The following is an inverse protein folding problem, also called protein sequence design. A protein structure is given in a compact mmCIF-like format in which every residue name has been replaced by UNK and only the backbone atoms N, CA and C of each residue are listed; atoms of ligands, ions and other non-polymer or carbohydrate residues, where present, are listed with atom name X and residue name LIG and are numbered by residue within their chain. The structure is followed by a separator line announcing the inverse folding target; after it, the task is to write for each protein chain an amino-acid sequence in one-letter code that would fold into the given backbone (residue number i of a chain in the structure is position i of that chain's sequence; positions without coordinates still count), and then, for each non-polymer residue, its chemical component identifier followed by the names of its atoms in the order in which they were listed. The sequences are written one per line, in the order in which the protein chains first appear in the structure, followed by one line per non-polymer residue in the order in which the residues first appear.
data_IF_404955334364
#
_entry.id   IF_404955334364
#
_cell.length_a   1.000
_cell.length_b   1.000
_cell.length_c   1.000
_cell.angle_alpha   90.00
_cell.angle_beta   90.00
_cell.angle_gamma   90.00
#
_symmetry.space_group_name_H-M   'P 1'
#
loop_
_entity.id
_entity.type
_entity.pdbx_description
1 polymer ?
#
# COMPACT_ATOMS: atom_id res chain seq x y z
N UNK A 1 52.28 29.94 -61.15
CA UNK A 1 52.82 29.42 -60.27
C UNK A 1 52.21 28.74 -59.03
N UNK A 2 51.98 27.37 -58.93
CA UNK A 2 51.66 26.65 -57.97
C UNK A 2 51.14 26.92 -57.00
N UNK A 3 49.72 26.49 -57.01
CA UNK A 3 49.11 26.66 -55.75
C UNK A 3 48.26 25.35 -55.31
N UNK A 4 49.05 24.76 -54.06
CA UNK A 4 48.64 23.26 -53.86
C UNK A 4 46.86 23.16 -52.92
N UNK A 5 46.38 22.24 -53.37
CA UNK A 5 45.08 22.18 -53.10
C UNK A 5 45.39 21.37 -51.72
N UNK A 6 45.09 21.67 -50.53
CA UNK A 6 44.91 20.63 -49.48
C UNK A 6 43.36 19.92 -49.12
N UNK A 7 43.41 18.75 -49.80
CA UNK A 7 42.47 18.04 -48.97
C UNK A 7 41.85 18.06 -47.58
N UNK A 8 41.27 18.41 -46.62
CA UNK A 8 41.10 17.78 -45.65
C UNK A 8 40.18 16.96 -45.59
N UNK A 9 40.42 15.42 -44.86
CA UNK A 9 39.65 14.18 -44.57
C UNK A 9 38.84 14.59 -43.29
N UNK A 10 37.63 15.00 -43.60
CA UNK A 10 36.77 14.78 -42.22
C UNK A 10 36.57 13.21 -41.62
N UNK A 11 36.79 13.66 -40.78
CA UNK A 11 37.14 12.05 -39.49
C UNK A 11 35.60 11.42 -38.83
N UNK A 12 34.88 11.06 -39.18
CA UNK A 12 33.60 10.86 -38.59
C UNK A 12 33.95 10.00 -37.40
N UNK A 13 33.67 11.26 -36.34
CA UNK A 13 33.58 10.66 -34.77
C UNK A 13 31.79 10.31 -34.04
N UNK A 14 32.19 8.75 -34.40
CA UNK A 14 31.24 8.02 -34.37
C UNK A 14 31.14 8.07 -32.25
N UNK A 15 30.08 9.02 -31.85
CA UNK A 15 29.75 8.59 -30.45
C UNK A 15 29.03 7.34 -30.36
N UNK A 16 29.79 6.76 -29.59
CA UNK A 16 29.34 5.52 -28.54
C UNK A 16 28.30 6.53 -27.57
N UNK A 17 27.05 6.23 -27.64
CA UNK A 17 26.09 6.48 -26.58
C UNK A 17 25.77 5.42 -25.48
N UNK A 18 26.78 5.17 -24.75
CA UNK A 18 26.59 4.88 -23.49
C UNK A 18 25.37 4.60 -22.70
N UNK A 19 24.60 3.59 -22.92
CA UNK A 19 23.57 3.43 -22.11
C UNK A 19 23.91 2.80 -20.97
N UNK A 20 24.45 4.19 -19.81
CA UNK A 20 24.31 3.81 -18.50
C UNK A 20 23.36 3.09 -18.21
N UNK A 21 22.90 1.76 -18.04
CA UNK A 21 22.02 1.18 -17.07
C UNK A 21 21.83 1.71 -15.80
N UNK A 22 21.69 2.99 -15.38
CA UNK A 22 20.87 3.36 -14.05
C UNK A 22 19.95 2.48 -13.87
N UNK A 23 20.22 1.59 -12.47
CA UNK A 23 19.84 0.69 -11.80
C UNK A 23 18.65 1.76 -11.28
N UNK A 24 17.58 1.41 -11.73
CA UNK A 24 16.25 2.01 -11.08
C UNK A 24 15.70 2.11 -9.89
N UNK A 25 16.15 2.67 -8.76
CA UNK A 25 15.78 1.97 -7.61
C UNK A 25 14.26 1.62 -7.70
N UNK A 26 14.24 -0.04 -7.38
CA UNK A 26 13.05 -0.63 -6.54
C UNK A 26 12.03 -0.22 -6.01
N UNK A 27 11.18 0.09 -7.04
CA UNK A 27 9.60 0.55 -6.42
C UNK A 27 9.75 -0.18 -4.97
N UNK A 28 9.67 -0.07 -3.88
CA UNK A 28 9.72 -0.14 -2.56
C UNK A 28 8.30 -0.69 -2.31
N UNK A 29 7.48 -1.09 -2.90
CA UNK A 29 5.86 -0.88 -2.58
C UNK A 29 5.73 -0.97 -0.98
N UNK A 30 5.25 -0.19 -1.03
CA UNK A 30 4.28 0.49 0.41
C UNK A 30 3.31 -0.09 1.09
N UNK A 31 2.10 -1.02 -0.24
CA UNK A 31 1.59 -1.78 0.14
C UNK A 31 1.38 -3.13 -0.42
N UNK A 32 0.63 -4.08 0.42
CA UNK A 32 0.43 -5.61 -0.31
C UNK A 32 -0.19 -5.42 -1.28
N UNK A 33 -0.99 -4.63 -1.95
CA UNK A 33 -1.70 -4.66 -3.26
C UNK A 33 -1.16 -3.65 -4.16
N UNK A 34 -1.28 -4.01 -5.27
CA UNK A 34 -1.20 -2.81 -6.69
C UNK A 34 -2.06 -2.70 -7.20
N UNK A 35 -2.78 -1.74 -7.90
CA UNK A 35 -3.85 -1.24 -8.37
C UNK A 35 -3.46 -0.48 -9.52
N UNK A 36 -3.60 -1.27 -10.83
CA UNK A 36 -3.19 -0.70 -12.28
C UNK A 36 -4.30 -0.29 -13.43
N UNK A 37 -4.47 0.63 -13.31
CA UNK A 37 -5.43 1.48 -14.68
C UNK A 37 -4.85 1.04 -15.76
N UNK A 38 -5.05 0.75 -16.78
CA UNK A 38 -4.76 0.12 -18.08
C UNK A 38 -5.71 0.43 -19.12
N UNK A 39 -5.74 1.61 -20.10
CA UNK A 39 -6.79 2.28 -21.12
C UNK A 39 -5.65 3.03 -22.12
N UNK A 40 -6.04 2.44 -23.48
CA UNK A 40 -5.08 3.32 -24.53
C UNK A 40 -5.67 4.64 -24.99
N UNK A 41 -6.67 4.56 -24.42
CA UNK A 41 -7.06 6.55 -24.54
C UNK A 41 -7.26 7.58 -23.41
N UNK A 42 -5.68 7.06 -22.65
CA UNK A 42 -5.63 8.10 -21.21
C UNK A 42 -5.26 9.33 -21.94
N UNK A 43 -5.55 10.78 -21.56
CA UNK A 43 -5.67 11.94 -21.93
C UNK A 43 -5.49 12.60 -20.90
N UNK A 44 -4.42 12.76 -20.39
CA UNK A 44 -4.65 13.19 -19.01
C UNK A 44 -4.79 14.60 -19.02
N UNK A 45 -5.25 15.61 -20.19
CA UNK A 45 -6.04 16.86 -19.91
C UNK A 45 -7.63 16.93 -20.03
N UNK A 46 -8.04 15.60 -20.04
CA UNK A 46 -9.15 15.16 -20.21
C UNK A 46 -10.10 15.16 -19.05
N UNK A 47 -10.70 15.98 -18.33
CA UNK A 47 -11.61 16.01 -16.93
C UNK A 47 -12.26 14.33 -16.80
N UNK A 48 -12.87 14.18 -17.87
CA UNK A 48 -13.60 12.50 -17.51
C UNK A 48 -12.11 11.52 -16.77
N UNK A 49 -11.12 11.64 -17.93
CA UNK A 49 -9.59 11.01 -17.24
C UNK A 49 -9.40 11.07 -15.46
N UNK A 50 -9.39 12.63 -15.76
CA UNK A 50 -8.87 13.55 -13.92
C UNK A 50 -10.10 12.78 -13.21
N UNK A 51 -11.20 13.13 -13.52
CA UNK A 51 -12.48 12.72 -12.27
C UNK A 51 -12.28 10.96 -11.82
N UNK A 52 -12.16 10.24 -13.39
CA UNK A 52 -11.97 9.31 -12.40
C UNK A 52 -10.56 8.75 -12.15
N UNK A 53 -9.50 9.25 -12.20
CA UNK A 53 -8.34 8.66 -11.64
C UNK A 53 -8.94 9.80 -9.92
N UNK A 54 -9.06 10.47 -10.13
CA UNK A 54 -9.31 11.23 -8.52
C UNK A 54 -10.28 10.09 -7.34
N UNK A 55 -11.31 9.16 -8.57
CA UNK A 55 -11.96 9.01 -7.16
C UNK A 55 -11.89 7.35 -7.06
N UNK A 56 -10.94 6.76 -8.28
CA UNK A 56 -10.03 5.36 -8.01
C UNK A 56 -9.21 6.12 -6.85
N UNK A 57 -8.40 7.29 -6.52
CA UNK A 57 -7.73 7.19 -5.32
C UNK A 57 -7.86 7.66 -4.61
N UNK A 58 -9.04 7.51 -4.32
CA UNK A 58 -9.81 8.42 -3.32
C UNK A 58 -10.31 6.59 -2.49
N UNK A 59 -10.04 5.77 -3.38
CA UNK A 59 -11.10 4.65 -2.91
C UNK A 59 -9.96 3.23 -2.23
N UNK A 60 -8.18 3.96 -3.07
CA UNK A 60 -7.29 3.21 -3.06
C UNK A 60 -5.94 4.15 -2.91
N UNK A 61 -4.84 3.88 -1.58
CA UNK A 61 -3.98 5.10 -1.54
C UNK A 61 -2.89 5.17 -3.27
N UNK A 62 -2.86 4.34 -3.95
CA UNK A 62 -1.97 4.18 -4.70
C UNK A 62 -2.33 3.69 -6.31
N UNK A 63 -2.36 4.35 -7.79
CA UNK A 63 -3.13 3.61 -8.81
C UNK A 63 -2.41 3.93 -9.74
N UNK A 64 -1.49 3.09 -10.44
CA UNK A 64 -0.75 2.80 -11.68
C UNK A 64 -1.80 3.24 -12.41
N UNK A 65 -1.22 3.71 -13.48
CA UNK A 65 -1.66 3.75 -14.96
C UNK A 65 -0.82 3.57 -16.44
N UNK A 66 -1.66 3.14 -17.00
CA UNK A 66 -0.52 3.05 -18.50
C UNK A 66 -1.57 2.28 -19.89
N UNK A 67 -0.82 2.99 -20.99
CA UNK A 67 -1.49 2.58 -22.04
C UNK A 67 -1.67 2.00 -22.79
N UNK A 68 -0.71 1.19 -22.46
CA UNK A 68 -0.27 -0.40 -22.96
C UNK A 68 -0.32 -1.50 -22.84
N UNK A 69 -0.29 -2.78 -23.29
CA UNK A 69 -0.33 -3.84 -22.42
C UNK A 69 1.00 -4.04 -21.58
N UNK A 70 2.35 -4.22 -22.53
CA UNK A 70 3.19 -4.36 -22.25
C UNK A 70 3.68 -3.19 -20.47
N UNK A 71 2.90 -2.20 -20.34
CA UNK A 71 3.26 -0.89 -19.73
C UNK A 71 2.46 -1.90 -18.43
N UNK A 72 1.73 -2.57 -18.30
CA UNK A 72 0.79 -3.06 -17.52
C UNK A 72 1.85 -4.56 -16.84
N UNK A 73 2.28 -5.46 -17.63
CA UNK A 73 3.21 -6.57 -17.59
C UNK A 73 4.49 -6.18 -16.74
N UNK A 74 5.31 -4.85 -17.21
CA UNK A 74 5.98 -4.27 -16.62
C UNK A 74 5.90 -4.37 -14.81
N UNK A 75 4.55 -3.42 -14.86
CA UNK A 75 4.32 -3.40 -13.47
C UNK A 75 3.71 -4.44 -12.75
N UNK A 76 3.61 -5.27 -13.13
CA UNK A 76 3.43 -6.78 -12.35
C UNK A 76 4.64 -7.16 -12.37
N UNK A 77 5.66 -7.29 -13.53
CA UNK A 77 6.68 -7.87 -12.99
C UNK A 77 7.45 -7.62 -12.15
N UNK A 78 7.56 -5.88 -11.71
CA UNK A 78 8.20 -5.49 -10.92
C UNK A 78 7.49 -6.03 -9.32
N UNK A 79 6.96 -6.66 -9.45
CA UNK A 79 5.87 -6.57 -8.27
C UNK A 79 6.77 -7.84 -7.67
N UNK A 80 7.34 -7.61 -6.28
CA UNK A 80 7.55 -8.76 -5.63
C UNK A 80 6.52 -9.85 -5.40
N UNK A 81 6.10 -8.93 -4.23
CA UNK A 81 4.67 -10.06 -3.33
C UNK A 81 3.77 -8.98 -3.15
N UNK A 82 2.50 -9.78 -2.81
CA UNK A 82 1.05 -8.75 -2.56
C UNK A 82 0.25 -9.51 -4.04
N UNK A 83 -1.05 -8.81 -3.86
CA UNK A 83 -2.00 -8.67 -5.07
C UNK A 83 -2.12 -7.47 -5.92
N UNK A 84 -2.49 -7.67 -7.20
CA UNK A 84 -2.59 -7.28 -8.37
C UNK A 84 -4.34 -7.05 -8.98
N UNK A 85 -5.00 -5.60 -9.02
CA UNK A 85 -6.04 -5.33 -8.77
C UNK A 85 -5.85 -4.66 -10.38
N UNK A 86 -6.61 -4.97 -11.42
CA UNK A 86 -6.33 -4.59 -12.99
C UNK A 86 -7.51 -4.36 -13.05
N UNK A 87 -7.47 -2.73 -13.60
CA UNK A 87 -8.74 -2.26 -14.09
C UNK A 87 -8.63 -1.38 -15.53
N UNK A 88 -9.23 -2.75 -16.38
CA UNK A 88 -8.74 -2.49 -17.98
C UNK A 88 -10.09 -1.72 -19.06
N UNK A 89 -9.71 -1.00 -19.99
CA UNK A 89 -10.56 -0.91 -21.43
C UNK A 89 -11.28 -2.00 -21.88
N UNK A 90 -12.38 -1.87 -22.63
CA UNK A 90 -12.87 -3.41 -22.66
C UNK A 90 -12.51 -3.93 -24.00
N UNK A 91 -11.63 -3.46 -24.76
CA UNK A 91 -10.99 -3.93 -26.12
C UNK A 91 -9.16 -4.12 -26.01
N UNK A 92 -8.53 -3.29 -24.66
CA UNK A 92 -7.36 -3.70 -24.42
C UNK A 92 -7.53 -5.30 -23.30
N UNK A 93 -8.51 -5.35 -22.93
CA UNK A 93 -8.91 -6.31 -21.79
C UNK A 93 -8.92 -7.76 -22.36
N UNK A 94 -9.62 -7.76 -23.39
CA UNK A 94 -9.76 -8.90 -24.07
C UNK A 94 -8.18 -9.84 -24.33
N UNK A 95 -7.39 -8.82 -25.13
CA UNK A 95 -6.30 -9.70 -25.03
C UNK A 95 -5.34 -9.25 -23.65
N UNK A 96 -5.26 -8.16 -22.74
CA UNK A 96 -4.24 -8.23 -21.67
C UNK A 96 -4.52 -9.32 -20.45
N UNK A 97 -6.05 -10.01 -20.70
CA UNK A 97 -6.53 -10.92 -19.80
C UNK A 97 -5.76 -12.17 -20.37
N UNK A 98 -5.65 -12.96 -21.92
CA UNK A 98 -4.87 -14.10 -22.00
C UNK A 98 -3.39 -14.05 -21.33
N UNK A 99 -3.30 -12.99 -21.65
CA UNK A 99 -1.39 -13.12 -20.89
C UNK A 99 -1.00 -12.66 -19.26
N UNK A 100 -2.07 -11.91 -18.75
CA UNK A 100 -2.26 -11.68 -17.17
C UNK A 100 -2.94 -12.73 -16.19
N UNK A 101 -4.05 -13.31 -16.51
CA UNK A 101 -4.88 -14.18 -15.96
C UNK A 101 -4.35 -15.45 -15.01
N UNK A 102 -2.90 -15.84 -15.82
CA UNK A 102 -2.46 -17.26 -15.44
C UNK A 102 -1.19 -16.95 -14.02
N UNK A 103 -1.02 -15.31 -14.02
CA UNK A 103 -0.25 -14.93 -13.07
C UNK A 103 -1.11 -14.99 -11.90
N UNK A 104 -0.30 -15.53 -10.55
CA UNK A 104 -0.34 -15.93 -9.10
C UNK A 104 -0.96 -14.66 -8.67
N UNK A 105 0.21 -13.31 -8.77
CA UNK A 105 -0.44 -12.26 -8.17
C UNK A 105 -1.57 -11.44 -8.53
N UNK A 106 -2.49 -11.73 -9.77
CA UNK A 106 -3.67 -11.04 -10.37
C UNK A 106 -4.47 -11.66 -9.97
N UNK A 107 -5.16 -11.06 -8.67
CA UNK A 107 -6.47 -11.46 -8.15
C UNK A 107 -7.36 -11.27 -8.87
N UNK A 108 -7.76 -9.90 -9.00
CA UNK A 108 -8.59 -9.54 -10.01
C UNK A 108 -8.76 -8.51 -10.88
N UNK A 109 -9.76 -8.82 -11.74
CA UNK A 109 -9.72 -7.51 -13.28
C UNK A 109 -11.63 -7.33 -13.29
N UNK A 110 -11.18 -5.96 -13.33
CA UNK A 110 -12.21 -5.37 -13.77
C UNK A 110 -12.24 -4.89 -14.80
N UNK A 111 -13.42 -5.25 -16.39
CA UNK A 111 -13.48 -4.28 -17.63
C UNK A 111 -14.02 -3.42 -17.69
N UNK A 112 -13.68 -1.83 -17.84
CA UNK A 112 -13.80 -0.51 -17.66
C UNK A 112 -14.47 -0.46 -19.05
N UNK A 113 -16.04 0.27 -19.25
CA UNK A 113 -15.90 0.32 -20.85
C UNK A 113 -17.43 0.85 -21.28
N UNK A 114 -17.75 1.75 -22.02
CA UNK A 114 -18.98 2.49 -22.54
C UNK A 114 -19.94 1.46 -22.51
N UNK A 115 -19.70 0.10 -22.93
CA UNK A 115 -21.12 -1.06 -23.93
C UNK A 115 -20.54 -2.68 -23.05
N UNK A 116 -21.41 -2.12 -21.91
CA UNK A 116 -21.43 -3.95 -21.41
C UNK A 116 -21.40 -4.99 -21.85
N UNK A 117 -22.51 -4.76 -23.16
CA UNK A 117 -23.31 -5.97 -23.80
C UNK A 117 -22.02 -6.76 -24.69
N UNK A 118 -20.98 -5.66 -25.34
CA UNK A 118 -20.27 -6.06 -26.07
C UNK A 118 -18.93 -6.73 -25.52
N UNK A 119 -18.95 -6.76 -23.94
CA UNK A 119 -17.30 -7.17 -23.64
C UNK A 119 -17.98 -8.64 -22.65
N UNK A 120 -19.34 -8.48 -22.37
CA UNK A 120 -19.91 -9.51 -20.82
C UNK A 120 -19.93 -10.78 -21.34
N UNK A 121 -20.05 -11.51 -22.96
CA UNK A 121 -19.86 -12.58 -23.08
C UNK A 121 -18.58 -13.20 -23.16
N UNK A 122 -17.64 -12.92 -23.30
CA UNK A 122 -15.77 -13.01 -23.45
C UNK A 122 -15.36 -13.35 -21.75
N UNK A 123 -16.05 -11.97 -21.21
CA UNK A 123 -15.59 -11.68 -19.62
C UNK A 123 -15.69 -12.54 -18.62
N UNK A 124 -16.95 -13.34 -18.58
CA UNK A 124 -17.77 -14.24 -17.90
C UNK A 124 -16.68 -15.79 -18.18
N UNK A 125 -15.69 -15.92 -19.33
CA UNK A 125 -14.67 -17.14 -19.30
C UNK A 125 -13.80 -16.67 -18.40
N UNK A 126 -12.98 -16.14 -17.74
CA UNK A 126 -12.37 -15.51 -17.31
C UNK A 126 -12.42 -15.69 -15.71
N UNK A 127 -12.27 -16.47 -14.74
CA UNK A 127 -12.97 -16.80 -13.24
C UNK A 127 -11.70 -15.16 -12.34
N UNK A 128 -11.06 -14.55 -12.40
CA UNK A 128 -10.57 -13.37 -12.35
C UNK A 128 -10.98 -12.28 -12.81
N UNK A 129 -12.03 -12.40 -13.87
CA UNK A 129 -12.66 -11.13 -14.03
C UNK A 129 -14.07 -10.84 -12.94
N UNK A 130 -13.89 -10.21 -12.48
CA UNK A 130 -15.19 -9.45 -11.68
C UNK A 130 -16.47 -8.92 -12.29
N UNK A 131 -16.47 -8.31 -12.92
CA UNK A 131 -17.71 -8.12 -13.86
C UNK A 131 -17.28 -7.07 -15.40
N UNK A 132 -18.00 -6.71 -15.85
CA UNK A 132 -17.81 -5.63 -17.12
C UNK A 132 -18.61 -3.78 -16.24
N UNK A 133 -18.42 -2.86 -16.04
CA UNK A 133 -18.40 -2.03 -15.44
C UNK A 133 -18.45 -0.75 -16.51
N UNK A 134 -19.81 -0.21 -16.41
CA UNK A 134 -19.73 1.64 -17.63
C UNK A 134 -19.65 2.26 -16.07
N UNK A 135 -19.63 2.14 -14.97
CA UNK A 135 -19.28 3.24 -14.01
C UNK A 135 -18.24 3.03 -13.29
N UNK A 136 -17.21 3.65 -13.16
CA UNK A 136 -16.33 3.49 -11.93
C UNK A 136 -16.60 3.32 -10.59
N UNK A 137 -17.82 3.89 -10.71
CA UNK A 137 -18.03 3.66 -8.91
C UNK A 137 -18.44 2.32 -8.19
N UNK A 138 -19.22 1.51 -8.58
CA UNK A 138 -19.14 0.08 -8.46
C UNK A 138 -17.26 -0.67 -8.19
N UNK A 139 -16.04 0.13 -9.25
CA UNK A 139 -14.93 -0.84 -9.05
C UNK A 139 -14.65 -0.40 -7.58
N UNK A 140 -14.93 0.99 -7.68
CA UNK A 140 -14.06 1.87 -6.40
C UNK A 140 -14.39 1.19 -5.41
N UNK A 141 -15.86 0.88 -4.99
CA UNK A 141 -16.45 -0.26 -3.79
C UNK A 141 -16.25 -1.27 -3.54
N UNK A 142 -15.94 -2.18 -4.83
CA UNK A 142 -15.53 -3.55 -4.55
C UNK A 142 -13.53 -3.18 -4.55
N UNK A 143 -12.95 -2.37 -4.89
CA UNK A 143 -11.64 -2.01 -4.49
C UNK A 143 -10.90 -1.59 -2.94
N UNK A 144 -12.26 -0.66 -2.73
CA UNK A 144 -11.80 -0.35 -0.90
C UNK A 144 -12.41 -1.67 -0.33
N UNK A 145 -13.38 -2.40 -0.54
CA UNK A 145 -13.36 -3.62 0.51
C UNK A 145 -12.59 -4.22 0.48
N UNK A 146 -11.56 -4.84 -1.18
CA UNK A 146 -10.51 -5.63 -1.04
C UNK A 146 -9.03 -5.05 -0.46
N UNK A 147 -8.96 -3.82 -0.65
CA UNK A 147 -8.12 -2.88 0.19
C UNK A 147 -7.85 -3.17 1.03
N UNK A 148 -8.87 -3.08 2.01
CA UNK A 148 -9.57 -3.61 3.65
C UNK A 148 -8.69 -4.44 3.83
N UNK A 149 -9.21 -5.99 2.84
CA UNK A 149 -8.87 -6.72 2.99
C UNK A 149 -7.45 -7.50 3.28
N UNK A 150 -6.69 -7.11 1.91
CA UNK A 150 -5.19 -6.91 2.18
C UNK A 150 -4.36 -6.26 2.95
N UNK A 151 -5.01 -4.98 3.41
CA UNK A 151 -4.64 -4.62 4.66
C UNK A 151 -4.47 -5.45 5.90
N UNK A 152 -5.91 -5.68 6.37
CA UNK A 152 -6.24 -6.79 7.12
C UNK A 152 -5.14 -8.23 7.43
N UNK A 153 -5.64 -8.83 6.31
CA UNK A 153 -4.29 -9.89 6.09
C UNK A 153 -2.99 -9.93 6.35
N UNK A 154 -2.66 -8.80 5.95
CA UNK A 154 -0.94 -8.80 5.40
C UNK A 154 -0.18 -8.25 7.07
N UNK A 155 -1.03 -8.25 7.96
CA UNK A 155 -0.35 -7.81 9.36
C UNK A 155 -0.02 -9.37 9.91
N UNK A 156 1.78 -8.90 9.86
CA UNK A 156 2.93 -10.34 9.88
C UNK A 156 2.10 -10.74 11.74
N UNK A 157 2.17 -11.58 11.63
CA UNK A 157 2.60 -12.66 12.85
C UNK A 157 3.96 -13.25 13.13
N UNK A 158 4.38 -12.39 13.89
CA UNK A 158 5.89 -13.01 14.31
C UNK A 158 5.20 -14.07 16.04
N UNK A 159 5.71 -15.28 15.96
CA UNK A 159 5.56 -15.62 17.14
C UNK A 159 7.34 -15.89 17.70
N UNK A 160 7.15 -15.14 18.90
CA UNK A 160 8.19 -14.88 19.62
C UNK A 160 8.15 -16.41 21.10
N UNK A 161 8.94 -17.29 21.42
CA UNK A 161 8.72 -18.38 22.14
C UNK A 161 8.16 -17.85 23.29
N UNK A 162 7.48 -18.19 24.45
CA UNK A 162 7.34 -17.48 25.16
C UNK A 162 8.57 -17.69 26.37
N UNK A 163 9.40 -18.35 26.71
CA UNK A 163 10.72 -18.52 27.19
C UNK A 163 11.74 -17.49 26.72
N UNK A 164 11.55 -17.19 25.70
CA UNK A 164 12.64 -15.87 25.32
C UNK A 164 11.95 -14.58 26.05
N UNK A 165 10.50 -14.87 25.98
CA UNK A 165 9.89 -13.22 26.50
C UNK A 165 10.07 -12.97 28.11
N UNK A 166 10.00 -14.38 28.73
CA UNK A 166 10.43 -14.46 30.00
C UNK A 166 11.85 -14.34 30.17
N UNK A 167 12.64 -14.50 29.74
CA UNK A 167 13.96 -14.61 30.07
C UNK A 167 14.11 -12.57 29.52
N UNK A 168 14.24 -12.48 28.72
CA UNK A 168 14.27 -10.99 28.30
C UNK A 168 13.76 -9.94 29.78
N UNK A 169 12.55 -10.57 30.45
CA UNK A 169 12.43 -9.65 31.36
C UNK A 169 13.17 -9.77 32.68
N UNK A 170 13.78 -11.21 32.98
CA UNK A 170 14.94 -11.25 33.68
C UNK A 170 16.10 -10.71 33.99
N UNK A 171 16.75 -9.89 32.52
CA UNK A 171 18.28 -9.68 33.38
C UNK A 171 18.77 -8.99 31.59
N UNK A 172 19.95 -8.64 32.03
CA UNK A 172 20.86 -8.63 30.68
C UNK A 172 21.50 -9.74 29.65
N UNK A 173 20.91 -11.08 29.96
CA UNK A 173 22.11 -11.89 29.40
C UNK A 173 22.25 -12.25 27.54
N UNK A 174 23.23 -11.31 27.01
CA UNK A 174 23.56 -10.88 25.49
C UNK A 174 23.20 -12.38 24.77
N UNK A 175 23.43 -13.42 25.27
CA UNK A 175 22.60 -14.47 24.41
C UNK A 175 21.49 -14.78 24.09
N UNK A 176 20.12 -14.22 23.93
CA UNK A 176 18.81 -14.31 24.10
C UNK A 176 18.59 -12.97 22.68
N UNK A 177 19.20 -12.29 22.78
CA UNK A 177 19.18 -11.08 21.85
C UNK A 177 19.15 -11.57 20.45
N UNK A 178 20.32 -12.17 20.28
CA UNK A 178 20.82 -12.96 18.85
C UNK A 178 19.69 -13.49 18.56
N UNK A 179 18.83 -14.40 18.58
CA UNK A 179 17.44 -15.05 18.32
C UNK A 179 15.93 -14.94 18.01
N UNK A 180 16.05 -13.32 18.18
CA UNK A 180 14.99 -12.01 18.52
C UNK A 180 15.28 -11.82 16.83
N UNK A 181 13.78 -12.12 16.03
CA UNK A 181 13.81 -11.18 14.35
C UNK A 181 14.43 -10.23 14.40
N UNK A 182 15.16 -9.34 13.30
CA UNK A 182 15.11 -8.31 13.59
C UNK A 182 13.90 -7.39 13.35
N UNK A 183 13.25 -7.71 12.76
CA UNK A 183 11.79 -6.77 13.08
C UNK A 183 10.77 -6.82 14.24
N UNK A 184 11.08 -7.99 15.37
CA UNK A 184 10.67 -7.27 16.43
C UNK A 184 11.73 -6.42 17.51
N UNK A 185 12.92 -6.58 17.30
CA UNK A 185 14.11 -5.75 17.62
C UNK A 185 13.44 -4.21 17.42
N UNK A 186 13.19 -4.03 15.97
CA UNK A 186 12.91 -2.69 15.45
C UNK A 186 11.06 -2.39 16.14
N UNK A 187 10.54 -3.16 16.38
CA UNK A 187 9.27 -2.83 16.84
C UNK A 187 9.43 -2.21 18.18
N UNK A 188 9.89 -3.15 18.70
CA UNK A 188 10.50 -2.77 20.45
C UNK A 188 10.98 -1.02 20.72
N UNK A 189 12.47 -1.47 19.96
CA UNK A 189 13.19 0.23 19.98
C UNK A 189 12.05 1.19 19.82
N UNK A 190 11.30 1.15 18.54
CA UNK A 190 10.35 2.00 17.72
C UNK A 190 9.22 2.33 18.76
N UNK A 191 8.53 1.38 19.28
CA UNK A 191 7.88 1.53 20.67
C UNK A 191 8.32 2.33 21.62
N UNK A 192 9.40 2.03 21.85
CA UNK A 192 9.98 2.94 23.28
C UNK A 192 10.36 4.42 22.83
N UNK A 193 10.46 4.37 21.52
CA UNK A 193 11.18 6.06 20.50
C UNK A 193 9.48 6.83 20.72
N UNK A 194 8.40 6.17 20.20
CA UNK A 194 7.36 7.17 20.27
C UNK A 194 6.81 7.35 21.67
N UNK A 195 6.80 5.92 22.79
CA UNK A 195 6.21 6.22 23.80
C UNK A 195 7.07 8.09 24.79
N UNK A 196 8.82 7.42 24.52
CA UNK A 196 9.45 8.81 25.07
C UNK A 196 9.04 10.39 24.14
N UNK A 197 8.86 10.17 23.38
CA UNK A 197 8.66 11.81 22.26
C UNK A 197 7.41 12.28 23.16
N UNK A 198 7.92 13.59 23.61
CA UNK A 198 7.06 14.38 24.10
C UNK A 198 6.43 15.49 23.56
N UNK A 199 5.29 15.22 22.34
CA UNK A 199 4.53 15.88 21.10
C UNK A 199 3.34 16.57 21.79
N UNK A 200 3.43 18.06 21.38
CA UNK A 200 2.56 19.05 21.04
C UNK A 200 1.63 18.13 20.57
N UNK A 201 0.33 18.05 20.79
CA UNK A 201 -0.57 17.26 20.42
C UNK A 201 -1.23 17.92 19.26
N UNK A 202 -1.25 19.42 19.37
CA UNK A 202 -1.90 20.34 18.23
C UNK A 202 -0.54 20.65 16.97
N UNK A 203 0.45 20.66 16.98
CA UNK A 203 1.56 20.58 16.55
C UNK A 203 1.45 18.80 15.58
N UNK A 204 1.61 18.05 16.36
CA UNK A 204 1.15 16.51 15.86
C UNK A 204 0.32 16.66 14.88
N UNK A 205 -0.90 17.19 15.13
CA UNK A 205 -2.57 16.98 14.87
C UNK A 205 -2.11 18.12 13.30
N UNK A 206 -1.83 19.14 13.28
CA UNK A 206 -1.06 19.87 12.11
C UNK A 206 -0.13 18.87 11.22
N UNK A 207 0.71 18.69 11.56
CA UNK A 207 1.52 17.74 10.98
C UNK A 207 0.86 16.57 10.19
N UNK A 208 0.21 16.37 10.95
CA UNK A 208 -0.53 14.60 10.29
C UNK A 208 -1.32 14.60 9.05
N UNK A 209 -1.78 16.44 9.53
CA UNK A 209 -2.90 16.91 8.44
C UNK A 209 -2.01 17.01 7.03
N UNK A 210 -1.14 17.51 6.75
CA UNK A 210 -0.14 17.63 5.58
C UNK A 210 0.44 16.53 5.25
N UNK A 211 0.41 15.48 5.92
CA UNK A 211 0.82 14.35 5.75
C UNK A 211 0.23 13.70 4.91
N UNK A 212 -1.50 14.02 5.53
CA UNK A 212 -2.82 13.39 5.29
C UNK A 212 -2.59 14.17 3.46
N UNK A 213 -3.03 15.18 3.32
CA UNK A 213 -2.80 15.53 2.26
C UNK A 213 -1.81 15.06 1.11
N UNK A 214 -0.46 14.74 1.22
CA UNK A 214 0.28 14.30 0.37
C UNK A 214 0.04 12.67 -0.09
N UNK A 215 -0.69 12.29 1.10
CA UNK A 215 -1.35 10.85 0.55
C UNK A 215 -2.73 11.14 0.26
N UNK A 216 -3.21 11.79 -0.24
CA UNK A 216 -4.10 12.05 -1.24
C UNK A 216 -5.43 11.93 -0.39
N UNK A 217 -5.47 11.87 1.17
CA UNK A 217 -6.37 11.97 1.71
C UNK A 217 -7.44 13.08 1.92
N UNK A 218 -9.12 12.70 1.34
CA UNK A 218 -9.89 14.04 1.26
C UNK A 218 -10.09 14.76 2.43
N UNK A 219 -9.95 15.61 2.10
CA UNK A 219 -9.79 17.34 3.04
C UNK A 219 -10.84 17.08 4.19
N UNK A 220 -12.08 16.52 3.32
CA UNK A 220 -13.09 16.27 4.31
C UNK A 220 -12.87 15.42 5.81
N UNK A 221 -12.36 13.91 5.40
CA UNK A 221 -12.18 13.20 6.49
C UNK A 221 -10.93 13.68 7.58
N UNK A 222 -9.95 14.72 6.88
CA UNK A 222 -9.06 14.95 7.65
C UNK A 222 -9.53 15.93 8.34
N UNK A 223 -10.40 17.08 8.18
CA UNK A 223 -11.32 18.14 9.18
C UNK A 223 -12.12 17.42 9.99
N UNK A 224 -12.53 16.22 10.14
CA UNK A 224 -13.90 15.29 10.29
C UNK A 224 -12.70 14.76 11.55
N UNK A 225 -11.87 14.26 11.29
CA UNK A 225 -11.10 13.72 12.02
C UNK A 225 -10.39 15.24 13.54
N UNK A 226 -9.80 15.90 12.30
CA UNK A 226 -8.84 17.02 13.76
C UNK A 226 -10.04 17.56 14.46
N UNK A 227 -11.61 17.34 14.24
CA UNK A 227 -12.52 18.19 15.08
C UNK A 227 -13.39 17.41 15.90
N UNK A 228 -12.94 16.18 15.87
CA UNK A 228 -13.88 15.04 16.77
C UNK A 228 -13.01 13.95 17.40
N UNK A 229 -11.67 14.50 17.27
CA UNK A 229 -10.25 13.26 17.62
C UNK A 229 -10.88 13.47 18.85
N UNK A 230 -10.80 14.43 19.41
CA UNK A 230 -10.94 14.46 21.19
C UNK A 230 -12.11 13.78 21.92
N UNK A 231 -13.33 13.95 20.64
CA UNK A 231 -14.57 13.31 21.25
C UNK A 231 -14.77 11.48 21.67
N UNK A 232 -13.55 11.27 20.66
CA UNK A 232 -14.08 9.61 20.86
C UNK A 232 -12.67 8.97 21.23
N UNK A 233 -12.39 7.58 21.64
CA UNK A 233 -11.16 6.95 22.19
C UNK A 233 -10.57 7.03 21.02
N UNK A 234 -8.67 6.68 21.58
CA UNK A 234 -7.97 6.16 20.56
C UNK A 234 -8.62 5.02 19.77
N UNK A 235 -9.09 3.69 20.59
CA UNK A 235 -9.60 2.69 20.39
C UNK A 235 -10.78 2.71 19.12
N UNK A 236 -11.70 3.67 19.39
CA UNK A 236 -12.60 3.64 18.52
C UNK A 236 -11.80 4.15 16.58
N UNK A 237 -10.98 5.31 17.27
CA UNK A 237 -10.70 5.79 15.44
C UNK A 237 -10.05 4.19 15.05
N UNK A 238 -9.72 3.98 15.51
CA UNK A 238 -8.70 2.63 15.15
C UNK A 238 -9.40 1.46 14.50
N UNK A 239 -10.57 1.40 15.06
CA UNK A 239 -11.60 0.34 14.62
C UNK A 239 -12.76 0.91 14.02
N UNK A 240 -12.69 2.25 13.45
CA UNK A 240 -13.50 2.69 12.15
C UNK A 240 -12.46 2.38 11.39
N UNK A 241 -13.48 2.51 10.02
CA UNK A 241 -13.27 2.02 8.46
C UNK A 241 -13.14 3.66 8.30
N UNK A 242 -11.77 4.41 8.48
CA UNK A 242 -11.49 5.36 7.80
C UNK A 242 -9.58 5.22 7.31
N UNK A 243 -9.29 6.30 7.17
CA UNK A 243 -7.63 6.01 6.29
C UNK A 243 -6.67 6.03 7.52
N UNK A 244 -6.94 6.36 8.77
CA UNK A 244 -6.06 6.08 9.80
C UNK A 244 -5.70 4.69 10.08
N UNK A 245 -6.66 3.92 9.93
CA UNK A 245 -6.55 2.44 10.12
C UNK A 245 -5.32 1.80 9.10
N UNK A 246 -5.75 1.57 7.59
CA UNK A 246 -5.21 1.50 6.61
C UNK A 246 -3.49 1.95 6.61
N UNK A 247 -3.74 3.24 6.96
CA UNK A 247 -2.31 4.36 7.32
C UNK A 247 -1.55 3.48 8.40
N UNK A 248 -1.86 3.26 9.09
CA UNK A 248 -1.16 2.73 10.34
C UNK A 248 -0.62 1.69 10.24
N UNK A 249 -1.56 0.53 9.89
CA UNK A 249 -1.18 -0.56 9.80
C UNK A 249 -0.05 -0.41 8.61
N UNK A 250 -0.68 -0.04 7.63
CA UNK A 250 0.43 -0.07 6.05
C UNK A 250 2.03 0.29 6.60
N UNK A 251 2.12 1.57 7.78
CA UNK A 251 3.29 2.13 8.29
C UNK A 251 4.21 1.25 8.92
N UNK A 252 3.34 0.55 10.02
CA UNK A 252 3.59 -0.56 11.13
C UNK A 252 4.72 -1.71 10.27
N UNK A 253 3.70 -2.04 9.14
CA UNK A 253 3.85 -3.52 8.43
C UNK A 253 5.39 -3.35 7.51
N UNK A 254 5.28 -2.17 6.45
CA UNK A 254 6.92 -1.75 5.89
C UNK A 254 8.10 -1.34 6.57
N UNK A 255 7.54 -0.75 7.86
CA UNK A 255 8.90 0.34 8.55
C UNK A 255 8.69 1.54 8.39
N UNK A 256 7.97 2.09 7.76
CA UNK A 256 7.64 3.35 7.05
C UNK A 256 7.81 4.32 8.01
N UNK A 257 9.41 4.77 8.42
CA UNK A 257 9.66 5.55 9.27
C UNK A 257 9.10 6.99 9.83
N UNK A 258 8.62 7.24 8.22
CA UNK A 258 8.36 8.90 8.18
C UNK A 258 6.44 8.74 8.77
N UNK A 259 5.89 7.86 7.95
CA UNK A 259 4.47 7.40 8.28
C UNK A 259 4.38 7.45 9.85
N UNK A 260 5.54 6.75 10.36
CA UNK A 260 5.35 6.48 11.75
C UNK A 260 5.27 7.15 12.81
N UNK A 261 6.53 8.39 12.17
CA UNK A 261 6.74 9.33 12.88
C UNK A 261 5.36 10.68 13.22
N UNK A 262 4.81 10.39 11.92
CA UNK A 262 3.72 11.44 11.50
C UNK A 262 2.36 10.89 12.13
N UNK A 263 2.48 9.56 12.54
CA UNK A 263 1.19 8.79 13.53
C UNK A 263 1.07 8.85 14.62
N UNK A 264 2.83 9.06 15.24
CA UNK A 264 3.29 9.07 16.74
C UNK A 264 2.51 8.87 18.04
N UNK A 265 1.67 10.52 18.05
CA UNK A 265 0.79 10.71 18.76
C UNK A 265 -0.23 10.07 19.13
N UNK A 266 -0.75 9.38 18.05
CA UNK A 266 -2.02 8.29 17.75
C UNK A 266 -1.47 7.47 18.00
N UNK A 267 -0.41 7.08 18.00
CA UNK A 267 0.36 5.47 18.33
C UNK A 267 0.35 5.54 20.17
N UNK A 268 0.91 6.35 20.77
CA UNK A 268 0.94 6.95 21.94
C UNK A 268 -0.34 6.50 22.30
N UNK A 269 -1.69 7.60 22.25
CA UNK A 269 -2.61 7.45 22.70
C UNK A 269 -3.16 6.24 22.75
N UNK A 270 -2.99 5.67 21.36
CA UNK A 270 -3.77 4.05 21.47
C UNK A 270 -2.85 3.01 22.30
N UNK A 271 -1.27 3.15 22.44
CA UNK A 271 -1.04 2.41 23.56
C UNK A 271 -1.26 2.10 24.54
N UNK A 272 -1.52 3.70 25.00
CA UNK A 272 -1.83 4.00 26.83
C UNK A 272 -3.14 3.41 26.79
N UNK A 273 -4.41 3.70 26.29
CA UNK A 273 -5.74 3.29 26.32
C UNK A 273 -5.26 1.93 26.15
N UNK A 274 -5.00 1.16 25.65
CA UNK A 274 -4.94 -0.68 25.21
C UNK A 274 -4.23 -0.98 26.69
N UNK A 275 -3.59 -0.15 27.30
CA UNK A 275 -2.76 -0.77 28.75
C UNK A 275 -3.88 -0.24 29.30
N UNK A 276 -4.30 0.58 29.53
CA UNK A 276 -5.06 1.18 30.85
C UNK A 276 -6.60 -0.18 30.47
N UNK A 277 -7.05 -0.19 29.55
CA UNK A 277 -8.09 -1.40 29.46
C UNK A 277 -7.42 -2.86 29.46
N UNK A 278 -6.48 -3.19 29.48
CA UNK A 278 -5.54 -4.04 29.71
C UNK A 278 -6.00 -3.96 31.08
N UNK A 279 -5.72 -3.28 32.07
CA UNK A 279 -4.88 -3.22 33.43
C UNK A 279 -6.50 -3.61 34.06
N UNK A 280 -7.53 -2.72 33.61
CA UNK A 280 -9.01 -2.66 34.00
C UNK A 280 -9.39 -4.24 33.88
N UNK A 281 -9.48 -4.71 32.81
CA UNK A 281 -9.94 -6.22 32.25
C UNK A 281 -9.53 -7.38 32.49
N UNK A 282 -7.77 -6.75 33.35
CA UNK A 282 -7.19 -7.94 33.42
C UNK A 282 -7.40 -9.15 34.67
N UNK A 283 -8.11 -8.37 35.78
CA UNK A 283 -8.63 -9.52 36.79
C UNK A 283 -10.11 -9.88 36.48
N UNK A 284 -10.62 -9.81 35.25
CA UNK A 284 -11.62 -10.37 34.91
C UNK A 284 -11.80 -11.97 33.91
N UNK A 285 -10.53 -11.70 33.25
CA UNK A 285 -9.81 -12.47 32.48
C UNK A 285 -9.86 -14.08 33.59
N UNK A 286 -10.08 -15.44 32.85
CA UNK A 286 -9.90 -16.23 33.08
C UNK A 286 -8.51 -16.72 33.24
N UNK A 287 -7.43 -17.09 33.83
CA UNK A 287 -6.31 -17.80 33.79
C UNK A 287 -5.70 -18.73 32.27
N UNK A 288 -6.46 -19.23 31.62
CA UNK A 288 -6.64 -19.46 30.16
C UNK A 288 -7.78 -18.68 29.44
N UNK A 289 -7.60 -18.69 28.01
CA UNK A 289 -8.98 -18.12 27.20
C UNK A 289 -8.35 -18.63 25.89
N UNK A 290 -8.97 -18.79 25.02
CA UNK A 290 -8.73 -19.06 23.46
C UNK A 290 -9.24 -17.60 22.67
N UNK A 291 -8.79 -17.07 21.55
CA UNK A 291 -8.71 -16.15 20.69
C UNK A 291 -8.90 -16.55 19.56
N UNK A 292 -9.65 -16.11 18.54
CA UNK A 292 -9.30 -16.76 17.45
C UNK A 292 -9.26 -15.53 16.23
N UNK A 293 -7.89 -15.54 15.17
CA UNK A 293 -7.91 -14.59 14.48
C UNK A 293 -8.37 -15.02 12.54
N UNK A 294 -9.20 -14.36 12.46
CA UNK A 294 -9.52 -14.92 11.12
C UNK A 294 -7.61 -13.66 9.73
N UNK A 295 -7.01 -14.83 9.13
CA UNK A 295 -6.07 -14.30 8.42
C UNK A 295 -6.35 -14.75 6.78
N UNK A 296 -5.96 -14.47 5.88
CA UNK A 296 -6.04 -15.40 4.63
C UNK A 296 -4.39 -15.69 4.48
N UNK A 297 -4.20 -16.60 4.51
CA UNK A 297 -3.06 -17.67 4.17
C UNK A 297 -2.19 -17.19 2.90
N UNK A 298 -1.41 -17.27 2.94
CA UNK A 298 -0.27 -17.48 1.50
C UNK A 298 -0.15 -18.95 1.44
N UNK A 299 0.20 -19.71 0.55
CA UNK A 299 0.27 -21.39 0.25
C UNK A 299 1.84 -21.01 0.62
N UNK A 300 2.44 -19.85 0.73
CA UNK A 300 4.14 -19.89 1.54
C UNK A 300 3.78 -19.88 2.77
N UNK A 301 2.94 -19.67 3.65
CA UNK A 301 2.68 -19.71 5.34
C UNK A 301 2.33 -20.79 5.49
#
# INVERSE_FOLDING_TARGET
MSGQKSKSTVSATTSRTSTSNAIRPRHRMTQNYLVIWVDGNIDENNDDYRNTLAKLRAAVSEVNVCTTLEGCIEFLNEMDDGKAFIISSGTLGQHLVADIHGMPKVDAIYIFCGNKARHESWAKEWPKIRGVFTSIKPICESLKKVAHECDHDSIPMSFVPKQIVAEGAAGPDQKNLDQLPASYMYSVIFKDIILEIDDDDKKSMDTLKVYCRDQNIPEEEINDFKRKYRQKSPVWWYTKEIFLYGMLNRGLRSLDMEAMIKLGFFIRHLHIQLEELHQEQSASFKKSFIVYRGQGLSQQD
#
